data_IF_834641964194
#
_entry.id   IF_834641964194
#
_cell.length_a   1.000
_cell.length_b   1.000
_cell.length_c   1.000
_cell.angle_alpha   90.00
_cell.angle_beta   90.00
_cell.angle_gamma   90.00
#
_symmetry.space_group_name_H-M   'P 1'
#
loop_
_entity.id
_entity.type
_entity.pdbx_description
1 polymer ?
#
# COMPACT_ATOMS: atom_id res chain seq x y z
N UNK A 1 -17.10 -22.95 16.23
CA UNK A 1 -16.52 -21.45 15.52
C UNK A 1 -17.65 -21.08 14.85
N UNK A 2 -17.91 -20.12 14.66
CA UNK A 2 -19.50 -19.03 13.95
C UNK A 2 -18.33 -18.26 13.44
N UNK A 3 -18.55 -18.58 11.98
CA UNK A 3 -17.81 -17.74 11.03
C UNK A 3 -18.80 -16.76 10.81
N UNK A 4 -18.19 -15.10 11.34
CA UNK A 4 -19.46 -13.82 10.59
C UNK A 4 -19.50 -13.97 9.14
N UNK A 5 -20.47 -14.42 9.03
CA UNK A 5 -20.44 -14.72 7.69
C UNK A 5 -20.49 -13.23 6.81
N UNK A 6 -20.58 -12.14 7.50
CA UNK A 6 -20.12 -10.58 7.50
C UNK A 6 -18.14 -10.32 6.97
N UNK A 7 -17.83 -10.99 7.62
CA UNK A 7 -16.17 -10.59 7.48
C UNK A 7 -14.97 -11.90 7.42
N UNK A 8 -14.59 -11.84 6.27
CA UNK A 8 -13.25 -12.24 6.22
C UNK A 8 -12.08 -12.19 6.87
N UNK A 9 -11.43 -12.68 7.04
CA UNK A 9 -10.08 -12.25 7.60
C UNK A 9 -8.60 -12.84 6.62
N UNK A 10 -8.31 -11.87 5.76
CA UNK A 10 -7.27 -12.16 5.19
C UNK A 10 -5.82 -12.15 6.08
N UNK A 11 -5.69 -11.66 6.86
CA UNK A 11 -4.56 -11.35 7.76
C UNK A 11 -4.99 -10.95 9.14
N UNK A 12 -4.07 -11.60 10.25
CA UNK A 12 -4.69 -11.04 11.65
C UNK A 12 -6.31 -11.89 11.80
N UNK A 13 -6.73 -11.97 13.25
CA UNK A 13 -7.81 -12.22 13.37
C UNK A 13 -7.58 -13.72 13.63
N UNK A 14 -8.40 -14.66 12.73
CA UNK A 14 -9.10 -15.86 12.64
C UNK A 14 -8.08 -16.24 11.82
N UNK A 15 -7.50 -15.40 10.82
CA UNK A 15 -6.46 -15.58 9.94
C UNK A 15 -4.95 -15.47 10.73
N UNK A 16 -4.28 -15.86 11.33
CA UNK A 16 -3.35 -15.90 12.10
C UNK A 16 -1.87 -15.08 11.19
N UNK A 17 -1.62 -14.00 11.60
CA UNK A 17 -0.16 -13.37 10.94
C UNK A 17 0.68 -14.11 10.96
N UNK A 18 1.75 -14.49 9.64
CA UNK A 18 3.05 -15.44 9.61
C UNK A 18 3.73 -14.37 8.85
N UNK A 19 5.23 -14.58 9.02
CA UNK A 19 6.30 -13.33 8.55
C UNK A 19 6.68 -14.26 7.23
N UNK A 20 6.77 -15.62 7.28
CA UNK A 20 6.74 -16.14 5.89
C UNK A 20 5.44 -16.27 5.04
N UNK A 21 4.27 -15.69 5.06
CA UNK A 21 3.41 -15.55 4.00
C UNK A 21 3.47 -13.90 3.30
N UNK A 22 4.75 -13.33 4.04
CA UNK A 22 4.93 -11.76 3.22
C UNK A 22 6.69 -11.81 2.65
N UNK A 23 6.74 -11.10 1.58
CA UNK A 23 8.29 -10.86 1.48
C UNK A 23 8.34 -9.21 0.92
N UNK A 24 9.98 -8.90 1.37
CA UNK A 24 10.49 -7.36 0.47
C UNK A 24 10.12 -7.07 -0.83
N UNK A 25 9.38 -6.42 -0.80
CA UNK A 25 9.13 -5.83 -2.62
C UNK A 25 9.71 -4.07 -2.22
N UNK A 26 11.32 -3.82 -1.95
CA UNK A 26 11.18 -2.43 -1.90
C UNK A 26 12.13 -1.86 -3.10
N UNK A 27 12.63 -1.05 -3.26
CA UNK A 27 13.06 -0.04 -4.54
C UNK A 27 14.52 -0.75 -4.56
N UNK A 28 14.84 -1.58 -4.22
CA UNK A 28 16.18 -1.76 -4.04
C UNK A 28 16.74 -2.88 -5.31
N UNK A 29 15.46 -2.55 -5.87
CA UNK A 29 15.44 -3.86 -7.09
C UNK A 29 15.78 -2.68 -8.30
N UNK A 30 15.85 -1.07 -8.33
CA UNK A 30 16.17 -0.15 -8.71
C UNK A 30 17.08 0.94 -8.31
N UNK A 31 17.70 -0.03 -7.26
CA UNK A 31 19.27 0.93 -6.92
C UNK A 31 18.89 1.86 -6.20
N UNK A 32 17.64 1.54 -5.14
CA UNK A 32 17.11 2.05 -4.16
C UNK A 32 18.02 1.80 -2.85
N UNK A 33 18.08 2.49 -1.65
CA UNK A 33 18.53 1.81 -0.23
C UNK A 33 17.26 1.65 0.74
N UNK A 34 16.18 2.23 0.45
CA UNK A 34 15.17 1.49 1.51
C UNK A 34 14.95 -0.07 1.72
N UNK A 35 14.66 -0.03 3.04
CA UNK A 35 14.36 -1.55 3.30
C UNK A 35 13.31 -1.70 4.31
N UNK A 36 12.22 -2.85 4.13
CA UNK A 36 11.66 -3.15 4.87
C UNK A 36 11.60 -4.65 5.65
N UNK A 37 11.02 -4.50 6.62
CA UNK A 37 10.51 -6.09 7.60
C UNK A 37 8.98 -5.81 7.82
N UNK A 38 8.50 -7.26 7.48
CA UNK A 38 7.38 -7.31 8.49
C UNK A 38 7.59 -8.54 9.61
N UNK A 39 7.20 -8.54 10.92
CA UNK A 39 7.49 -8.97 12.08
C UNK A 39 6.44 -9.59 12.34
N UNK A 40 6.18 -10.70 12.82
CA UNK A 40 4.63 -11.56 13.74
C UNK A 40 5.32 -11.93 14.74
N UNK A 41 5.10 -11.05 15.59
CA UNK A 41 5.67 -11.89 16.97
C UNK A 41 5.02 -12.46 17.57
N UNK A 42 5.25 -14.13 17.75
CA UNK A 42 4.75 -15.04 18.46
C UNK A 42 3.32 -14.77 19.29
N UNK A 43 2.10 -15.47 19.40
CA UNK A 43 0.94 -14.57 20.22
C UNK A 43 0.41 -13.52 20.66
N UNK A 44 0.84 -11.89 19.84
CA UNK A 44 0.46 -10.68 19.61
C UNK A 44 -0.10 -10.22 19.30
N UNK A 45 -0.86 -11.46 17.99
CA UNK A 45 -2.22 -10.73 17.59
C UNK A 45 -2.06 -10.04 16.27
N UNK A 46 -0.67 -9.38 15.71
CA UNK A 46 -0.48 -7.84 14.96
C UNK A 46 0.71 -8.71 14.54
N UNK A 47 0.88 -8.00 13.14
CA UNK A 47 2.06 -8.07 12.52
C UNK A 47 2.63 -6.37 12.19
N UNK A 48 3.91 -6.14 12.27
CA UNK A 48 4.76 -5.25 12.44
C UNK A 48 5.64 -4.48 11.24
N UNK A 49 5.39 -3.92 10.72
CA UNK A 49 5.60 -3.87 9.34
C UNK A 49 6.40 -2.19 9.48
N UNK A 50 7.92 -2.23 9.67
CA UNK A 50 8.73 -1.42 9.93
C UNK A 50 10.01 -1.66 9.15
N UNK A 51 11.04 -0.58 9.09
CA UNK A 51 12.00 -0.50 8.18
C UNK A 51 12.78 0.93 8.15
N UNK A 52 13.43 1.67 6.81
CA UNK A 52 13.75 2.89 6.53
C UNK A 52 13.83 3.25 5.47
N UNK A 53 13.00 4.37 5.01
CA UNK A 53 12.77 4.79 3.65
C UNK A 53 13.65 5.87 3.19
N UNK A 54 14.79 5.30 2.24
CA UNK A 54 15.63 6.17 2.01
C UNK A 54 15.14 7.01 0.53
N UNK A 55 15.39 8.04 0.61
CA UNK A 55 14.96 9.15 -0.71
C UNK A 55 16.38 9.67 -1.29
N UNK A 56 17.60 9.08 -0.97
CA UNK A 56 18.88 10.25 -1.51
C UNK A 56 19.59 9.09 -2.89
N UNK A 57 19.09 7.50 -2.71
CA UNK A 57 19.74 7.39 -4.60
C UNK A 57 18.79 7.31 -5.60
N UNK A 58 17.58 7.70 -5.13
CA UNK A 58 16.80 7.82 -6.28
C UNK A 58 16.12 9.47 -6.22
N UNK A 59 16.71 10.44 -6.28
CA UNK A 59 16.54 11.66 -6.13
C UNK A 59 15.39 12.42 -5.68
N UNK A 60 15.00 12.07 -4.31
CA UNK A 60 13.44 12.26 -3.66
C UNK A 60 12.56 11.08 -3.72
N UNK A 61 12.26 9.90 -4.88
CA UNK A 61 11.75 9.28 -4.86
C UNK A 61 12.57 8.01 -3.97
N UNK A 62 11.32 6.80 -3.46
CA UNK A 62 11.52 5.94 -2.66
C UNK A 62 10.32 4.97 -1.86
N UNK A 63 10.90 3.84 -1.84
CA UNK A 63 9.42 2.62 -1.54
C UNK A 63 10.41 1.88 -0.67
N UNK A 64 9.62 1.63 0.69
CA UNK A 64 9.68 0.27 1.15
C UNK A 64 8.00 -0.54 1.32
N UNK A 65 7.84 -2.06 0.94
CA UNK A 65 7.60 -2.76 0.63
C UNK A 65 7.47 -4.38 1.25
N UNK A 66 6.52 -4.74 1.70
CA UNK A 66 6.18 -5.68 2.19
C UNK A 66 4.79 -6.60 1.44
N UNK A 67 4.83 -7.42 0.67
CA UNK A 67 3.82 -8.09 -0.42
C UNK A 67 3.64 -9.11 0.56
N UNK A 68 2.19 -9.86 0.12
CA UNK A 68 2.23 -11.42 0.85
C UNK A 68 2.53 -12.46 -0.24
N UNK A 69 3.04 -13.60 -0.53
CA UNK A 69 3.70 -14.36 -1.28
C UNK A 69 2.53 -15.38 -1.73
N UNK A 70 2.68 -15.85 -2.87
CA UNK A 70 1.71 -16.15 -3.84
C UNK A 70 1.68 -17.61 -3.18
N UNK A 71 0.04 -17.96 -2.85
CA UNK A 71 -0.69 -18.80 -2.28
C UNK A 71 -0.45 -19.89 -3.02
N UNK A 72 0.25 -21.21 -2.89
CA UNK A 72 0.25 -22.66 -3.83
C UNK A 72 -1.01 -23.25 -3.70
N UNK A 73 -2.17 -23.16 -2.72
CA UNK A 73 -3.39 -23.90 -2.67
C UNK A 73 -4.64 -23.23 -3.16
N UNK A 74 -4.43 -21.69 -2.47
CA UNK A 74 -5.23 -20.78 -3.00
C UNK A 74 -5.12 -19.64 -3.22
N UNK A 75 -4.40 -19.41 -4.92
CA UNK A 75 -3.58 -18.46 -5.64
C UNK A 75 -4.30 -17.37 -5.90
N UNK A 76 -5.78 -16.99 -4.96
CA UNK A 76 -6.46 -15.79 -5.07
C UNK A 76 -7.76 -15.71 -3.72
N UNK A 77 -7.96 -14.86 -3.15
CA UNK A 77 -8.90 -14.50 -2.24
C UNK A 77 -10.00 -14.17 -3.14
N UNK A 78 -11.60 -14.56 -2.93
CA UNK A 78 -12.43 -14.39 -3.55
C UNK A 78 -13.33 -13.10 -2.63
N UNK A 79 -13.14 -12.18 -2.74
CA UNK A 79 -13.90 -11.25 -1.79
C UNK A 79 -15.08 -10.38 -2.45
N UNK A 80 -15.71 -10.77 -3.84
CA UNK A 80 -16.84 -10.46 -4.38
C UNK A 80 -17.46 -10.53 -3.45
N UNK A 81 -18.23 -11.10 -2.53
CA UNK A 81 -19.28 -11.34 -1.70
C UNK A 81 -19.36 -9.47 -0.51
N UNK A 82 -18.09 -9.31 -0.59
CA UNK A 82 -17.61 -8.11 0.11
C UNK A 82 -17.76 -6.72 -0.40
N UNK A 83 -18.08 -5.82 0.61
CA UNK A 83 -17.81 -4.36 -0.07
C UNK A 83 -16.98 -3.37 0.21
N UNK A 84 -16.04 -3.89 0.63
CA UNK A 84 -14.80 -3.39 1.15
C UNK A 84 -13.46 -3.71 2.31
N UNK A 85 -12.61 -3.29 2.30
CA UNK A 85 -11.81 -3.91 3.43
C UNK A 85 -11.51 -3.19 4.56
N UNK A 86 -11.50 -3.90 5.90
CA UNK A 86 -11.50 -3.20 7.41
C UNK A 86 -9.86 -3.62 7.41
N UNK A 87 -9.22 -2.38 7.79
CA UNK A 87 -7.92 -2.51 8.70
C UNK A 87 -7.64 -2.03 9.78
N UNK A 88 -7.22 -2.78 10.83
CA UNK A 88 -7.14 -2.57 11.85
C UNK A 88 -5.41 -1.93 12.40
N UNK A 89 -5.07 -0.82 12.62
CA UNK A 89 -4.05 0.06 13.11
C UNK A 89 -4.15 0.08 14.54
N UNK A 90 -2.91 -0.14 14.90
CA UNK A 90 -2.59 0.01 16.12
C UNK A 90 -2.25 1.32 16.81
N UNK A 91 -2.32 1.79 17.44
CA UNK A 91 -1.58 3.23 18.22
C UNK A 91 0.13 2.74 18.59
N UNK A 92 0.32 1.80 19.20
CA UNK A 92 1.40 1.58 20.11
C UNK A 92 2.52 1.21 19.00
N UNK A 93 2.49 1.27 17.80
CA UNK A 93 3.35 1.06 16.36
C UNK A 93 3.53 2.33 15.72
N UNK A 94 2.30 3.42 16.06
CA UNK A 94 1.92 4.43 14.95
C UNK A 94 3.23 5.50 15.12
N UNK A 95 3.46 5.76 14.16
CA UNK A 95 4.38 6.95 13.87
C UNK A 95 3.67 8.38 13.20
N UNK A 96 2.42 8.12 12.81
CA UNK A 96 1.85 9.59 12.06
C UNK A 96 1.79 9.64 10.59
N UNK A 97 2.95 8.76 9.89
CA UNK A 97 3.00 8.64 8.65
C UNK A 97 2.31 8.00 7.83
N UNK A 98 2.45 9.03 6.11
CA UNK A 98 1.33 7.85 5.23
C UNK A 98 1.82 6.77 4.56
N UNK A 99 1.02 5.79 5.09
CA UNK A 99 0.97 4.71 4.25
C UNK A 99 0.14 4.03 3.29
N UNK A 100 0.33 3.07 2.53
CA UNK A 100 -0.74 2.56 1.07
C UNK A 100 -0.84 1.22 1.37
N UNK A 101 -2.04 0.99 1.10
CA UNK A 101 -2.03 -0.41 1.32
C UNK A 101 -2.31 -0.73 -0.03
N UNK A 102 -1.73 -2.02 -0.82
CA UNK A 102 -1.57 -2.34 -2.24
C UNK A 102 -2.78 -2.82 -2.55
N UNK A 103 -3.51 -3.72 -3.46
CA UNK A 103 -4.18 -4.82 -3.79
C UNK A 103 -3.60 -5.32 -5.31
N UNK A 104 -3.43 -6.59 -5.66
CA UNK A 104 -3.63 -6.72 -7.36
C UNK A 104 -4.15 -8.13 -7.42
N UNK A 105 -4.97 -7.87 -8.86
CA UNK A 105 -5.78 -9.25 -9.11
C UNK A 105 -5.09 -9.90 -10.17
N UNK A 106 -4.06 -9.26 -10.62
CA UNK A 106 -3.38 -9.84 -11.67
C UNK A 106 -1.57 -10.13 -11.38
N UNK A 107 -1.15 -10.73 -11.35
CA UNK A 107 0.41 -12.06 -11.46
C UNK A 107 0.72 -12.30 -12.32
N UNK A 108 1.98 -11.58 -13.20
CA UNK A 108 2.51 -12.56 -13.96
C UNK A 108 3.52 -13.39 -13.70
N UNK A 109 3.89 -13.92 -14.64
CA UNK A 109 4.69 -14.69 -14.34
C UNK A 109 6.52 -14.33 -14.20
N UNK A 110 7.51 -14.83 -13.62
CA UNK A 110 8.52 -14.10 -13.76
C UNK A 110 9.36 -13.89 -15.10
N UNK A 111 10.50 -12.86 -15.40
CA UNK A 111 11.01 -12.54 -16.56
C UNK A 111 12.35 -13.92 -16.67
N UNK A 112 12.52 -13.95 -17.30
CA UNK A 112 13.58 -15.32 -17.34
C UNK A 112 15.15 -14.62 -16.62
N UNK A 113 14.91 -13.08 -16.29
CA UNK A 113 16.48 -12.31 -15.32
C UNK A 113 15.43 -12.46 -14.04
N UNK A 114 14.74 -13.55 -13.28
CA UNK A 114 13.83 -13.78 -12.41
C UNK A 114 12.98 -12.24 -11.60
N UNK A 115 13.06 -11.15 -12.43
CA UNK A 115 12.46 -10.00 -12.44
C UNK A 115 10.52 -10.24 -12.62
N UNK A 116 10.26 -9.37 -11.13
CA UNK A 116 8.54 -9.96 -11.38
C UNK A 116 8.15 -8.52 -12.47
N UNK A 117 7.03 -8.77 -13.43
CA UNK A 117 6.28 -7.91 -14.09
C UNK A 117 5.31 -7.03 -13.56
N UNK A 118 5.46 -6.00 -14.24
CA UNK A 118 4.45 -4.89 -13.31
C UNK A 118 3.09 -4.78 -14.15
N UNK A 119 2.44 -5.17 -12.98
CA UNK A 119 0.61 -5.34 -13.63
C UNK A 119 -0.34 -4.14 -12.97
N UNK A 120 -1.46 -3.72 -13.06
CA UNK A 120 -2.18 -2.53 -12.44
C UNK A 120 -2.39 -3.25 -11.26
N UNK A 121 -1.87 -1.96 -9.86
CA UNK A 121 -2.12 -1.60 -8.65
C UNK A 121 -2.95 -1.25 -7.94
N UNK A 122 -4.04 -1.38 -7.43
CA UNK A 122 -5.32 -0.90 -6.56
C UNK A 122 -4.52 -0.09 -5.64
N UNK A 123 -4.61 1.18 -5.29
CA UNK A 123 -3.84 2.18 -3.83
C UNK A 123 -4.75 2.52 -3.21
N UNK A 124 -4.66 2.55 -2.01
CA UNK A 124 -5.27 3.39 -0.75
C UNK A 124 -4.43 3.94 -0.17
N UNK A 125 -4.46 5.06 0.03
CA UNK A 125 -3.56 5.71 1.32
C UNK A 125 -4.06 6.14 2.48
N UNK A 126 -3.53 6.10 3.88
CA UNK A 126 -4.02 6.39 5.07
C UNK A 126 -3.04 6.81 5.99
N UNK A 127 -3.18 7.29 7.07
CA UNK A 127 -2.33 7.76 8.17
C UNK A 127 -2.26 7.19 8.97
N UNK A 128 -1.13 6.63 9.65
CA UNK A 128 -1.26 5.72 10.99
C UNK A 128 -1.52 6.90 12.53
N UNK A 129 -1.90 6.16 13.09
CA UNK A 129 -2.23 7.12 14.29
C UNK A 129 -0.75 7.28 15.25
N UNK A 130 -0.58 8.22 16.09
CA UNK A 130 0.67 8.54 16.35
C UNK A 130 1.00 7.82 17.89
N UNK A 131 2.12 6.89 17.86
CA UNK A 131 1.91 6.31 19.49
C UNK A 131 1.88 7.49 20.84
N UNK A 132 2.58 8.26 20.29
CA UNK A 132 2.52 9.30 21.63
C UNK A 132 1.60 9.85 22.09
N UNK A 133 0.54 9.73 20.59
CA UNK A 133 -0.35 10.84 21.08
C UNK A 133 -1.53 10.81 22.32
N UNK A 134 -2.89 11.41 21.48
CA UNK A 134 -4.14 11.12 22.14
C UNK A 134 -5.51 10.43 21.60
N UNK A 135 -4.63 10.16 20.21
CA UNK A 135 -5.21 8.99 19.35
C UNK A 135 -5.06 7.49 20.43
N UNK A 136 -6.74 6.94 19.23
CA UNK A 136 -7.20 5.61 19.86
C UNK A 136 -6.22 4.65 18.61
N UNK A 137 -6.19 3.63 18.79
CA UNK A 137 -6.39 2.36 18.11
C UNK A 137 -7.16 2.79 16.59
N UNK A 138 -6.73 2.85 15.32
CA UNK A 138 -7.70 3.28 14.30
C UNK A 138 -8.01 1.93 13.45
N UNK A 139 -9.63 2.08 13.16
CA UNK A 139 -10.14 0.52 12.22
C UNK A 139 -10.62 1.96 11.16
N UNK A 140 -10.02 1.63 9.72
CA UNK A 140 -10.73 1.97 8.49
C UNK A 140 -11.44 0.92 8.07
N UNK A 141 -12.16 1.04 7.22
CA UNK A 141 -13.02 0.87 6.64
C UNK A 141 -12.45 1.54 5.36
N UNK A 142 -12.85 0.45 3.74
CA UNK A 142 -12.13 1.02 2.83
C UNK A 142 -13.54 0.63 1.90
N UNK A 143 -13.98 1.17 0.89
CA UNK A 143 -15.13 0.79 0.18
C UNK A 143 -14.14 0.58 -0.86
N UNK A 144 -14.59 -0.78 -1.98
CA UNK A 144 -13.62 -0.99 -3.28
C UNK A 144 -13.42 0.07 -4.10
N UNK A 145 -14.23 1.02 -4.13
CA UNK A 145 -14.35 2.67 -4.92
C UNK A 145 -13.60 3.36 -4.42
N UNK A 146 -12.51 3.13 -3.15
CA UNK A 146 -11.54 4.32 -2.72
C UNK A 146 -10.38 3.92 -2.92
N UNK A 147 -9.80 2.46 -3.95
CA UNK A 147 -9.29 1.82 -4.31
C UNK A 147 -8.65 2.76 -5.61
N UNK A 148 -7.73 3.38 -5.72
CA UNK A 148 -6.80 4.39 -7.27
C UNK A 148 -6.32 3.30 -7.98
N UNK A 149 -6.75 2.56 -9.31
CA UNK A 149 -5.58 2.32 -10.37
C UNK A 149 -4.51 2.92 -10.43
N UNK A 150 -3.51 2.01 -10.29
CA UNK A 150 -2.14 2.65 -10.69
C UNK A 150 -0.91 1.31 -11.71
N UNK A 151 -0.17 2.07 -12.14
CA UNK A 151 0.89 1.48 -12.73
C UNK A 151 2.18 1.76 -12.86
N UNK A 152 2.81 1.03 -12.56
CA UNK A 152 4.43 1.43 -12.21
C UNK A 152 4.40 2.91 -11.53
N UNK A 153 3.41 3.09 -10.34
CA UNK A 153 3.28 4.13 -9.75
C UNK A 153 2.66 5.66 -10.16
N UNK A 154 2.15 5.37 -11.53
CA UNK A 154 1.29 6.51 -11.97
C UNK A 154 -0.14 6.10 -12.35
N UNK A 155 -1.16 6.72 -12.19
CA UNK A 155 -2.22 7.19 -12.10
C UNK A 155 -2.93 6.56 -13.22
N UNK A 156 -3.54 5.30 -13.36
CA UNK A 156 -4.26 4.28 -14.68
C UNK A 156 -5.64 4.32 -14.87
N UNK A 157 -6.46 5.87 -15.21
CA UNK A 157 -8.00 5.78 -14.90
C UNK A 157 -8.50 4.87 -16.06
N UNK A 158 -7.72 4.27 -17.31
CA UNK A 158 -8.27 3.64 -17.94
C UNK A 158 -8.57 1.98 -17.78
N UNK A 159 -7.71 1.64 -16.59
CA UNK A 159 -7.77 0.49 -15.78
C UNK A 159 -9.16 -0.46 -15.96
N UNK A 160 -9.03 -1.84 -16.18
CA UNK A 160 -10.13 -2.63 -16.01
C UNK A 160 -10.75 -2.67 -14.26
N UNK A 161 -12.26 -2.70 -14.17
CA UNK A 161 -12.30 -2.72 -12.77
C UNK A 161 -11.66 -3.72 -11.95
N UNK A 162 -10.89 -3.55 -10.73
CA UNK A 162 -10.66 -4.60 -9.39
C UNK A 162 -11.42 -5.61 -9.73
N UNK A 163 -11.03 -7.17 -10.07
CA UNK A 163 -11.23 -8.24 -9.95
C UNK A 163 -11.31 -8.56 -8.81
N UNK A 164 -12.28 -8.46 -8.08
CA UNK A 164 -12.72 -9.11 -6.24
C UNK A 164 -12.66 -10.37 -6.31
N UNK A 165 -12.94 -11.48 -7.24
CA UNK A 165 -13.02 -12.41 -7.20
C UNK A 165 -11.78 -13.31 -7.71
N UNK A 166 -10.87 -12.58 -7.55
CA UNK A 166 -9.38 -12.89 -7.99
C UNK A 166 -8.17 -12.30 -7.45
N UNK A 167 -8.43 -11.71 -6.05
CA UNK A 167 -7.66 -10.98 -5.47
C UNK A 167 -6.33 -12.05 -5.07
N UNK A 168 -4.88 -11.52 -5.60
CA UNK A 168 -3.91 -12.60 -5.71
C UNK A 168 -2.96 -12.18 -4.75
N UNK A 169 -3.09 -10.95 -4.49
CA UNK A 169 -1.92 -10.00 -4.13
C UNK A 169 -2.10 -8.60 -2.64
N UNK A 170 -1.84 -8.85 -1.69
CA UNK A 170 -1.96 -7.35 -0.48
C UNK A 170 -0.76 -7.38 0.00
N UNK A 171 -0.24 -5.60 0.11
CA UNK A 171 0.96 -5.31 0.30
C UNK A 171 0.73 -4.11 0.99
N UNK A 172 1.44 -3.73 2.38
CA UNK A 172 2.02 -2.88 2.91
C UNK A 172 3.02 -1.93 2.36
N UNK A 173 2.91 -0.61 2.10
CA UNK A 173 3.71 -0.25 1.68
C UNK A 173 4.01 1.40 2.19
N UNK A 174 5.40 1.99 2.40
CA UNK A 174 5.81 3.24 2.88
C UNK A 174 6.40 3.31 1.59
N UNK A 175 6.54 5.04 0.92
CA UNK A 175 6.75 5.16 0.16
C UNK A 175 6.97 7.34 0.28
N UNK A 176 7.53 7.59 -0.46
CA UNK A 176 8.15 8.87 -0.04
C UNK A 176 7.01 9.87 -0.75
N UNK A 177 6.20 9.69 -1.11
CA UNK A 177 5.02 10.97 -1.85
C UNK A 177 5.93 12.03 -2.38
N UNK A 178 7.36 12.07 -3.10
CA UNK A 178 8.21 13.06 -3.94
C UNK A 178 8.38 13.57 -2.67
N UNK A 179 9.37 13.02 -1.67
CA UNK A 179 10.33 13.15 -0.65
C UNK A 179 9.52 14.08 0.05
N UNK A 180 7.94 14.18 0.67
CA UNK A 180 7.52 13.92 1.83
C UNK A 180 7.92 13.58 2.95
N UNK A 181 8.30 12.37 3.03
CA UNK A 181 8.31 11.42 4.01
C UNK A 181 9.62 10.94 3.60
N UNK A 182 10.40 10.55 5.02
CA UNK A 182 11.96 9.74 4.66
C UNK A 182 12.39 9.24 6.13
N UNK A 183 13.31 8.05 6.61
CA UNK A 183 13.92 7.80 7.52
C UNK A 183 13.45 6.59 8.23
N UNK A 184 13.19 6.31 9.37
CA UNK A 184 12.52 5.09 10.28
C UNK A 184 11.27 5.13 9.62
N UNK A 185 10.67 4.14 9.87
CA UNK A 185 8.71 3.83 9.83
C UNK A 185 8.62 2.64 10.47
N UNK A 186 7.03 2.87 11.52
CA UNK A 186 6.91 1.70 12.13
C UNK A 186 5.18 1.57 11.75
N UNK A 187 4.77 0.66 11.87
CA UNK A 187 3.40 0.50 11.41
C UNK A 187 3.13 -0.93 12.52
N UNK A 188 1.79 -0.68 13.29
CA UNK A 188 1.33 -2.15 13.63
C UNK A 188 0.12 -2.61 13.14
N UNK A 189 -0.20 -3.76 12.68
CA UNK A 189 -1.61 -4.03 12.25
C UNK A 189 -1.98 -5.45 12.84
N UNK A 190 -3.02 -4.96 13.45
CA UNK A 190 -3.91 -6.45 13.78
C UNK A 190 -4.81 -6.97 12.60
N UNK A 191 -5.35 -6.76 12.14
CA UNK A 191 -5.82 -7.39 10.89
C UNK A 191 -5.78 -6.54 9.51
N UNK A 192 -6.02 -7.09 8.56
CA UNK A 192 -6.91 -7.18 7.40
C UNK A 192 -7.87 -8.06 6.97
N UNK A 193 -9.04 -7.68 6.64
CA UNK A 193 -10.15 -8.22 6.27
C UNK A 193 -11.21 -7.58 5.54
N UNK A 194 -11.74 -8.88 4.65
CA UNK A 194 -13.01 -7.92 3.56
C UNK A 194 -14.06 -8.42 4.31
N UNK A 195 -15.26 -6.88 4.66
CA UNK A 195 -16.13 -7.25 5.13
C UNK A 195 -17.31 -6.48 4.41
N UNK A 196 -18.91 -6.86 4.88
CA UNK A 196 -19.89 -6.59 3.96
C UNK A 196 -20.34 -5.02 4.80
N UNK A 197 -20.79 -4.14 4.22
CA UNK A 197 -20.89 -2.49 5.08
C UNK A 197 -22.47 -3.02 5.70
N UNK A 198 -22.20 -2.91 6.59
CA UNK A 198 -23.41 -3.24 7.05
C UNK A 198 -23.98 -1.97 8.36
N UNK A 199 -24.80 -1.40 8.64
CA UNK A 199 -25.27 0.00 9.30
C UNK A 199 -24.51 0.22 10.30
N UNK A 200 -23.85 -0.81 11.18
CA UNK A 200 -22.91 -0.41 12.11
C UNK A 200 -21.50 -0.70 11.55
N UNK A 201 -21.09 -0.36 10.51
CA UNK A 201 -20.28 -0.46 9.61
C UNK A 201 -19.77 0.91 9.50
N UNK A 202 -21.16 1.46 8.90
CA UNK A 202 -21.54 2.73 8.47
C UNK A 202 -21.00 4.16 9.30
N UNK A 203 -21.49 3.54 10.80
CA UNK A 203 -21.63 4.19 11.61
C UNK A 203 -19.99 5.11 12.24
N UNK A 204 -18.69 4.72 11.90
CA UNK A 204 -17.76 4.99 11.60
C UNK A 204 -17.20 5.75 10.47
N UNK A 205 -17.48 7.13 10.08
CA UNK A 205 -16.67 7.53 8.84
C UNK A 205 -14.88 7.63 9.21
N UNK A 206 -14.29 7.17 8.05
CA UNK A 206 -13.16 7.30 7.93
C UNK A 206 -12.82 8.44 7.91
N UNK A 207 -11.98 9.40 9.10
CA UNK A 207 -11.81 10.95 8.68
C UNK A 207 -11.15 11.20 7.31
N UNK A 208 -11.82 11.55 6.42
CA UNK A 208 -11.07 11.62 4.73
C UNK A 208 -10.68 13.27 5.56
N UNK A 209 -9.51 13.19 5.74
CA UNK A 209 -8.52 14.60 5.39
C UNK A 209 -8.77 14.78 3.76
N UNK A 210 -9.84 15.28 3.47
CA UNK A 210 -9.78 15.58 2.18
C UNK A 210 -9.14 16.78 2.08
N UNK A 211 -7.76 16.77 1.83
CA UNK A 211 -6.79 17.93 1.28
C UNK A 211 -7.24 17.86 -0.35
N UNK A 212 -7.87 18.33 -0.41
CA UNK A 212 -8.38 19.37 -1.95
C UNK A 212 -7.22 20.21 -2.70
N UNK A 213 -5.93 19.81 -2.67
CA UNK A 213 -4.99 20.50 -3.30
C UNK A 213 -5.22 19.92 -5.03
N UNK A 214 -6.09 20.33 -5.68
CA UNK A 214 -5.96 20.32 -7.25
C UNK A 214 -4.47 21.66 -7.44
N UNK A 215 -3.58 20.61 -7.47
CA UNK A 215 -2.65 20.82 -8.32
C UNK A 215 -2.97 21.33 -9.17
N UNK A 216 -3.21 22.76 -9.93
CA UNK A 216 -3.75 22.92 -11.74
C UNK A 216 -2.16 23.18 -12.27
N UNK A 217 -1.82 22.68 -13.02
CA UNK A 217 -0.40 22.63 -14.30
C UNK A 217 -0.72 23.77 -14.60
N UNK A 218 0.44 24.66 -14.50
CA UNK A 218 0.90 26.06 -14.92
C UNK A 218 0.89 25.88 -16.81
N UNK A 219 0.04 26.44 -17.15
CA UNK A 219 -0.20 26.92 -18.59
C UNK A 219 1.20 27.23 -18.55
N UNK A 220 1.47 26.86 -20.21
CA UNK A 220 3.25 27.71 -20.49
C UNK A 220 3.13 28.87 -20.84
N UNK A 221 3.38 29.74 -20.16
CA UNK A 221 4.12 31.26 -20.80
C UNK A 221 5.38 31.21 -21.72
N UNK A 222 5.55 31.38 -22.12
CA UNK A 222 6.32 31.58 -23.08
C UNK A 222 7.36 32.59 -22.92
N UNK A 223 8.86 32.24 -22.14
CA UNK A 223 9.80 33.28 -21.66
C UNK A 223 11.33 32.41 -22.03
N UNK A 224 12.46 32.78 -22.93
CA UNK A 224 13.28 32.64 -23.18
C UNK A 224 14.47 32.87 -21.70
N UNK A 225 14.92 32.08 -21.24
CA UNK A 225 16.21 32.07 -20.46
C UNK A 225 16.94 30.77 -20.03
N UNK A 226 17.63 30.48 -20.34
CA UNK A 226 18.86 29.15 -20.02
C UNK A 226 18.42 28.70 -18.23
N UNK A 227 18.30 28.03 -17.57
CA UNK A 227 18.58 27.14 -16.82
C UNK A 227 18.51 25.52 -16.68
N UNK A 228 19.65 25.23 -16.30
CA UNK A 228 19.73 23.64 -16.53
C UNK A 228 18.67 23.00 -15.77
N UNK A 229 17.30 21.99 -15.79
CA UNK A 229 16.62 21.60 -15.01
C UNK A 229 17.18 20.27 -14.73
N UNK A 230 16.32 20.15 -13.17
CA UNK A 230 16.78 18.70 -12.57
C UNK A 230 15.36 17.64 -13.48
N UNK A 231 16.55 16.49 -14.45
CA UNK A 231 15.63 15.77 -14.93
C UNK A 231 14.69 14.85 -13.72
N UNK A 232 13.18 15.19 -14.17
CA UNK A 232 12.57 14.92 -13.41
C UNK A 232 12.59 13.31 -13.80
N UNK A 233 12.30 12.48 -12.18
CA UNK A 233 11.97 10.67 -12.17
C UNK A 233 11.37 9.82 -13.28
N UNK A 234 10.24 10.86 -13.88
CA UNK A 234 9.43 10.56 -14.95
C UNK A 234 10.10 10.05 -16.21
N UNK A 235 11.14 11.11 -16.49
CA UNK A 235 12.38 10.71 -17.74
C UNK A 235 12.98 9.37 -17.01
N UNK A 236 13.07 9.19 -16.12
CA UNK A 236 14.49 8.45 -15.27
C UNK A 236 13.96 6.87 -15.79
N UNK A 237 12.64 6.85 -15.48
CA UNK A 237 11.53 5.48 -15.62
C UNK A 237 11.52 4.86 -17.24
N UNK A 238 11.51 5.55 -18.07
CA UNK A 238 11.50 5.20 -19.69
C UNK A 238 12.93 5.02 -19.62
N UNK A 239 14.01 5.66 -19.25
CA UNK A 239 15.22 5.05 -20.43
C UNK A 239 15.68 3.68 -19.60
N UNK A 240 15.51 3.10 -19.38
CA UNK A 240 15.97 1.23 -18.28
C UNK A 240 15.28 0.28 -19.20
N UNK A 241 14.33 0.35 -20.35
CA UNK A 241 14.06 -0.41 -21.63
C UNK A 241 14.16 -0.57 -22.38
N UNK A 242 15.63 -0.64 -22.95
CA UNK A 242 15.85 -0.83 -24.31
C UNK A 242 16.74 -2.45 -23.95
#
# INVERSE_FOLDING_TARGET
>A
MTTDENCLFLFGGDAPWSAEAWTASDDRVRGGKSQSYLDCPAGAGKAVFRGTLDITALGGAGFASQRSVDRAQHPSWDVSAYDGLRLKVLKAGGDGKKYTLTLKDEVLPKRPDDREQSTVSWEYDFISPKGDGDEEDRELYVPWSEFKPTYRGKPKPDAPKLDLANVRRISLMMRSFFGKQEGAFRLEVAYVAAVRDTPANAARPASVVSSSSSAGYPEKGSGDGGRTEPKSWLTWMCGLFK
#
